data_IF_214954068584
#
_entry.id   IF_214954068584
#
_cell.length_a   1.000
_cell.length_b   1.000
_cell.length_c   1.000
_cell.angle_alpha   90.00
_cell.angle_beta   90.00
_cell.angle_gamma   90.00
#
_symmetry.space_group_name_H-M   'P 1'
#
loop_
_entity.id
_entity.type
_entity.pdbx_description
1 polymer ?
#
# COMPACT_ATOMS: atom_id res chain seq x y z
N UNK A 1 -5.23 5.78 19.16
CA UNK A 1 -6.63 5.99 19.61
C UNK A 1 -7.92 5.18 19.35
N UNK A 2 -7.52 4.42 18.70
CA UNK A 2 -8.66 2.65 18.43
C UNK A 2 -8.15 2.31 19.23
N UNK A 3 -7.27 1.96 19.86
CA UNK A 3 -6.94 0.83 21.24
C UNK A 3 -7.35 1.66 22.45
N UNK A 4 -7.95 2.43 22.93
CA UNK A 4 -8.53 3.41 23.87
C UNK A 4 -9.91 2.94 23.33
N UNK A 5 -10.38 3.12 22.93
CA UNK A 5 -11.64 3.03 21.91
C UNK A 5 -12.21 1.70 22.10
N UNK A 6 -11.67 0.76 22.26
CA UNK A 6 -11.91 -0.94 22.11
C UNK A 6 -11.72 -1.55 23.72
N UNK A 7 -10.69 -0.47 24.00
CA UNK A 7 -10.80 -0.65 25.73
C UNK A 7 -12.02 -0.83 26.22
N UNK A 8 -12.58 0.90 26.10
CA UNK A 8 -13.36 1.24 26.52
C UNK A 8 -14.83 0.68 26.22
N UNK A 9 -15.09 0.20 25.29
CA UNK A 9 -16.19 -0.68 24.74
C UNK A 9 -16.55 -2.06 25.99
N UNK A 10 -15.29 -2.68 25.78
CA UNK A 10 -14.90 -4.28 26.52
C UNK A 10 -15.03 -4.11 27.74
N UNK A 11 -14.53 -2.62 28.59
CA UNK A 11 -14.84 -2.42 29.72
C UNK A 11 -16.46 -2.16 30.18
N UNK A 12 -16.81 -1.48 29.61
CA UNK A 12 -17.94 -1.36 29.49
C UNK A 12 -19.25 -2.56 29.37
N UNK A 13 -19.17 -3.29 28.48
CA UNK A 13 -19.38 -4.44 28.70
C UNK A 13 -18.93 -6.04 28.95
N UNK A 14 -18.02 -5.85 30.24
CA UNK A 14 -17.73 -6.35 31.57
C UNK A 14 -18.87 -5.78 32.24
N UNK A 15 -18.52 -4.55 32.46
CA UNK A 15 -19.41 -3.55 33.74
C UNK A 15 -20.95 -4.11 33.46
N UNK A 16 -21.76 -4.17 32.30
CA UNK A 16 -23.15 -4.68 31.46
C UNK A 16 -23.00 -6.57 32.21
N UNK A 17 -21.88 -7.24 31.72
CA UNK A 17 -22.22 -8.85 32.60
C UNK A 17 -22.03 -9.01 34.09
N UNK A 18 -21.59 -8.06 34.84
CA UNK A 18 -21.47 -7.84 36.17
C UNK A 18 -22.87 -7.68 36.54
N UNK A 19 -23.40 -6.64 36.14
CA UNK A 19 -24.51 -6.22 36.85
C UNK A 19 -25.40 -7.31 36.72
N UNK A 20 -25.53 -7.51 35.40
CA UNK A 20 -26.07 -9.07 35.39
C UNK A 20 -26.14 -9.82 35.93
N UNK A 21 -24.91 -10.84 36.32
CA UNK A 21 -24.44 -11.64 37.15
C UNK A 21 -25.22 -11.50 38.51
N UNK A 22 -24.77 -9.89 39.09
CA UNK A 22 -24.98 -9.98 40.61
C UNK A 22 -26.41 -10.01 40.47
N UNK A 23 -27.28 -9.27 39.63
CA UNK A 23 -28.70 -9.10 39.61
C UNK A 23 -29.14 -10.77 39.64
N UNK A 24 -28.88 -11.44 39.04
CA UNK A 24 -29.27 -12.85 38.36
C UNK A 24 -28.78 -13.53 39.99
N UNK A 25 -28.02 -13.33 40.65
CA UNK A 25 -27.51 -14.39 41.97
C UNK A 25 -28.37 -13.82 43.12
N UNK A 26 -28.69 -12.35 43.44
CA UNK A 26 -29.34 -11.97 44.47
C UNK A 26 -30.65 -11.50 44.42
N UNK A 27 -30.96 -11.11 43.17
CA UNK A 27 -32.59 -10.56 43.20
C UNK A 27 -33.45 -11.79 42.56
N UNK A 28 -32.98 -12.62 41.22
CA UNK A 28 -33.96 -13.50 40.73
C UNK A 28 -34.69 -14.60 42.19
N UNK A 29 -35.66 -15.43 41.98
CA UNK A 29 -36.13 -16.08 43.69
C UNK A 29 -36.29 -17.47 41.86
N UNK A 30 -36.33 -17.57 40.83
CA UNK A 30 -36.09 -18.79 39.88
C UNK A 30 -35.10 -19.65 39.16
N UNK A 31 -34.57 -20.49 39.75
CA UNK A 31 -33.28 -21.54 39.46
C UNK A 31 -33.14 -21.41 37.74
N UNK A 32 -34.56 -22.00 37.50
CA UNK A 32 -34.29 -21.93 35.70
C UNK A 32 -33.81 -20.56 35.05
N UNK A 33 -34.55 -19.19 35.84
CA UNK A 33 -34.70 -18.39 35.01
C UNK A 33 -32.76 -18.04 35.89
N UNK A 34 -32.15 -18.15 36.77
CA UNK A 34 -30.73 -17.78 37.16
C UNK A 34 -29.90 -18.33 36.17
N UNK A 35 -30.12 -19.40 35.68
CA UNK A 35 -29.45 -20.60 35.00
C UNK A 35 -29.21 -19.68 33.75
N UNK A 36 -30.33 -19.46 33.04
CA UNK A 36 -30.88 -18.63 31.90
C UNK A 36 -29.45 -17.26 31.93
N UNK A 37 -29.99 -16.34 32.44
CA UNK A 37 -29.46 -16.00 32.40
C UNK A 37 -27.91 -15.15 32.67
N UNK A 38 -27.39 -16.35 33.42
CA UNK A 38 -25.76 -16.49 34.02
C UNK A 38 -25.60 -17.05 32.35
N UNK A 39 -26.09 -18.34 31.68
CA UNK A 39 -25.68 -18.55 30.47
C UNK A 39 -25.29 -17.46 29.29
N UNK A 40 -26.51 -16.80 28.99
CA UNK A 40 -26.65 -15.78 28.35
C UNK A 40 -25.41 -15.03 28.63
N UNK A 41 -25.42 -14.34 29.34
CA UNK A 41 -24.48 -13.11 30.59
C UNK A 41 -22.71 -14.08 29.96
N UNK A 42 -22.50 -15.24 30.27
CA UNK A 42 -21.50 -15.39 29.61
C UNK A 42 -20.71 -15.85 28.40
N UNK A 43 -21.81 -15.98 27.67
CA UNK A 43 -21.94 -16.48 25.95
C UNK A 43 -21.72 -14.78 25.85
N UNK A 44 -22.21 -13.87 26.21
CA UNK A 44 -21.99 -12.38 26.12
C UNK A 44 -20.93 -11.76 25.97
N UNK A 45 -20.23 -12.15 27.34
CA UNK A 45 -18.76 -11.83 27.73
C UNK A 45 -18.08 -12.63 26.92
N UNK A 46 -17.89 -13.82 26.27
CA UNK A 46 -17.07 -14.73 25.52
C UNK A 46 -16.91 -14.15 24.14
N UNK A 47 -18.11 -14.02 23.78
CA UNK A 47 -17.99 -12.83 22.27
C UNK A 47 -17.51 -11.89 22.33
N UNK A 48 -17.76 -11.01 23.72
CA UNK A 48 -16.76 -9.56 23.54
C UNK A 48 -15.80 -9.84 23.67
N UNK A 49 -15.00 -10.70 24.46
CA UNK A 49 -13.48 -11.15 24.19
C UNK A 49 -13.21 -11.34 22.88
N UNK A 50 -13.76 -12.13 22.64
CA UNK A 50 -13.39 -13.30 20.79
C UNK A 50 -13.07 -11.94 20.12
N UNK A 51 -13.97 -10.82 19.88
CA UNK A 51 -14.23 -9.70 19.25
C UNK A 51 -12.80 -8.57 19.53
N UNK A 52 -12.85 -8.40 20.82
CA UNK A 52 -11.76 -7.99 21.33
C UNK A 52 -10.29 -8.47 20.72
N UNK A 53 -10.03 -9.74 20.65
CA UNK A 53 -8.49 -10.63 19.78
C UNK A 53 -8.34 -10.75 18.74
N UNK A 54 -10.03 -10.51 17.97
CA UNK A 54 -10.08 -11.29 16.84
C UNK A 54 -10.89 -9.85 16.05
N UNK A 55 -10.74 -9.06 16.03
CA UNK A 55 -11.46 -7.16 15.53
C UNK A 55 -11.68 -7.67 14.03
N UNK A 56 -10.12 -8.16 13.29
CA UNK A 56 -10.52 -8.37 11.44
C UNK A 56 -11.21 -9.00 11.14
N UNK A 57 -12.02 -10.14 11.82
CA UNK A 57 -12.87 -11.25 10.96
C UNK A 57 -14.42 -10.86 11.64
N UNK A 58 -14.79 -10.20 12.33
CA UNK A 58 -15.87 -10.21 12.95
C UNK A 58 -17.02 -8.77 12.90
N UNK A 59 -16.21 -7.73 12.25
CA UNK A 59 -16.25 -6.19 12.31
C UNK A 59 -17.51 -6.15 11.78
N UNK A 60 -18.27 -6.91 10.98
CA UNK A 60 -19.82 -6.35 10.59
C UNK A 60 -20.89 -6.65 11.87
N UNK A 61 -20.39 -7.78 12.31
CA UNK A 61 -20.82 -8.95 13.01
C UNK A 61 -21.53 -8.23 14.48
N UNK A 62 -20.39 -7.33 14.77
CA UNK A 62 -19.50 -6.75 15.98
C UNK A 62 -20.85 -5.73 16.52
N UNK A 63 -21.26 -5.02 15.48
CA UNK A 63 -22.31 -3.85 15.20
C UNK A 63 -23.85 -4.75 16.20
N UNK A 64 -24.07 -5.61 15.66
CA UNK A 64 -25.25 -6.74 16.36
C UNK A 64 -24.99 -7.42 17.30
N UNK A 65 -24.13 -7.75 18.30
CA UNK A 65 -23.89 -8.55 18.89
C UNK A 65 -24.10 -8.31 20.19
N UNK A 66 -24.07 -6.61 20.08
CA UNK A 66 -24.94 -6.19 21.92
C UNK A 66 -26.13 -6.64 22.16
N UNK A 67 -27.40 -6.00 20.66
CA UNK A 67 -28.44 -6.10 20.69
C UNK A 67 -29.31 -7.81 20.88
N UNK A 68 -28.45 -8.77 20.08
CA UNK A 68 -28.78 -9.84 19.94
C UNK A 68 -28.77 -10.17 21.92
N UNK A 69 -27.78 -10.19 22.90
CA UNK A 69 -27.17 -10.25 23.77
C UNK A 69 -28.56 -9.53 24.95
N UNK A 70 -27.98 -8.14 25.13
CA UNK A 70 -28.97 -7.10 25.81
C UNK A 70 -30.53 -7.30 25.63
N UNK A 71 -31.16 -7.40 25.00
CA UNK A 71 -33.00 -7.62 24.49
C UNK A 71 -32.76 -8.88 25.05
N UNK A 72 -32.97 -9.53 24.77
CA UNK A 72 -33.07 -11.06 25.62
C UNK A 72 -32.74 -10.83 27.52
N UNK A 73 -31.61 -10.28 27.49
CA UNK A 73 -31.33 -10.05 28.70
C UNK A 73 -32.40 -8.95 30.03
N UNK A 74 -32.59 -7.99 29.11
CA UNK A 74 -33.15 -7.28 29.97
C UNK A 74 -34.67 -7.44 29.75
N UNK A 75 -35.16 -8.44 29.02
CA UNK A 75 -36.59 -9.18 29.01
C UNK A 75 -36.90 -10.36 30.40
N UNK A 76 -35.69 -10.94 30.10
CA UNK A 76 -35.60 -11.87 31.17
C UNK A 76 -35.53 -11.69 32.48
N UNK A 77 -34.16 -10.62 33.05
CA UNK A 77 -34.64 -10.10 34.12
C UNK A 77 -34.98 -9.09 35.24
N UNK A 78 -35.96 -8.92 34.41
CA UNK A 78 -37.61 -8.39 34.82
C UNK A 78 -37.59 -7.33 35.58
N UNK A 79 -36.34 -6.67 35.59
CA UNK A 79 -35.86 -5.62 36.17
C UNK A 79 -36.46 -4.38 35.09
N UNK A 80 -36.95 -3.36 35.56
CA UNK A 80 -37.42 -1.98 34.54
C UNK A 80 -35.94 -0.91 34.39
N UNK A 81 -34.78 -1.21 35.23
CA UNK A 81 -33.60 -0.56 35.06
C UNK A 81 -32.95 -1.42 33.83
N UNK A 82 -33.26 -2.54 33.56
CA UNK A 82 -32.49 -3.09 32.64
C UNK A 82 -32.31 -2.55 31.86
N UNK A 83 -33.48 -1.86 30.87
CA UNK A 83 -33.67 -1.26 29.63
C UNK A 83 -32.93 -0.19 28.86
N UNK A 84 -31.58 0.34 30.69
CA UNK A 84 -30.86 1.43 30.32
C UNK A 84 -29.45 0.58 30.04
N UNK A 85 -29.46 -0.73 29.99
CA UNK A 85 -28.23 -1.73 29.18
C UNK A 85 -28.18 -1.41 27.89
N UNK A 86 -29.02 -0.88 27.08
CA UNK A 86 -29.32 -0.67 25.66
C UNK A 86 -28.51 0.80 25.19
N UNK A 87 -29.02 1.71 26.41
CA UNK A 87 -27.77 2.80 26.20
C UNK A 87 -26.41 2.64 25.63
N UNK A 88 -26.02 1.68 26.66
CA UNK A 88 -24.32 1.43 26.05
C UNK A 88 -24.40 1.56 24.40
N UNK A 89 -24.76 0.56 23.77
CA UNK A 89 -24.79 0.46 22.01
C UNK A 89 -25.09 1.47 21.37
N UNK A 90 -26.14 2.28 21.96
CA UNK A 90 -26.58 3.35 21.30
C UNK A 90 -25.78 4.81 21.07
N UNK A 91 -24.66 5.23 22.72
CA UNK A 91 -23.37 5.73 22.37
C UNK A 91 -22.36 5.59 21.61
N UNK A 92 -22.42 4.44 20.91
CA UNK A 92 -21.29 3.79 20.37
C UNK A 92 -21.36 3.50 18.75
N UNK A 93 -22.86 3.23 18.42
CA UNK A 93 -23.48 2.98 17.16
C UNK A 93 -23.54 4.51 16.51
N UNK A 94 -23.63 5.43 16.32
CA UNK A 94 -23.49 6.89 15.79
C UNK A 94 -21.72 6.82 15.62
N UNK A 95 -21.73 8.14 14.34
CA UNK A 95 -22.00 7.92 13.44
C UNK A 95 -21.85 7.28 12.28
N UNK A 96 -21.31 5.54 12.97
CA UNK A 96 -21.02 4.50 11.53
C UNK A 96 -22.13 3.84 11.27
N UNK A 97 -23.16 3.70 11.25
CA UNK A 97 -24.50 3.00 11.27
C UNK A 97 -25.76 3.35 11.76
N UNK A 98 -26.41 4.08 10.78
CA UNK A 98 -28.00 4.37 10.84
C UNK A 98 -28.71 3.51 11.50
N UNK A 99 -28.74 2.16 11.14
CA UNK A 99 -29.66 1.11 11.23
C UNK A 99 -29.28 0.58 12.91
N UNK A 100 -28.11 0.09 13.20
CA UNK A 100 -27.70 -0.33 14.90
C UNK A 100 -28.34 0.91 15.98
N UNK A 101 -28.46 2.49 15.26
CA UNK A 101 -28.94 3.27 16.67
C UNK A 101 -30.43 2.99 16.46
N UNK A 102 -31.15 3.05 15.06
CA UNK A 102 -32.27 2.38 15.09
C UNK A 102 -32.97 1.55 15.88
N UNK A 103 -32.44 0.35 16.00
CA UNK A 103 -32.51 -0.58 16.47
C UNK A 103 -32.27 -0.01 18.17
N UNK A 104 -31.83 0.20 18.72
CA UNK A 104 -31.37 0.25 20.03
C UNK A 104 -32.27 1.28 20.49
N UNK A 105 -32.68 2.77 19.59
CA UNK A 105 -34.03 3.39 19.84
C UNK A 105 -35.13 2.55 20.03
N UNK A 106 -35.44 1.75 19.38
CA UNK A 106 -36.94 0.97 19.30
C UNK A 106 -36.99 0.18 20.02
N UNK A 107 -35.90 -0.55 20.44
CA UNK A 107 -35.79 -1.79 21.46
C UNK A 107 -35.83 -1.11 22.91
N UNK A 108 -35.23 -0.06 22.93
CA UNK A 108 -35.22 0.69 23.96
C UNK A 108 -36.69 1.08 24.74
N UNK A 109 -37.28 1.97 23.98
CA UNK A 109 -38.80 2.46 24.23
C UNK A 109 -39.66 1.44 23.81
N UNK A 110 -39.43 0.43 23.14
CA UNK A 110 -40.30 -0.91 23.29
C UNK A 110 -40.21 -1.28 24.78
N UNK A 111 -39.15 -1.73 24.88
CA UNK A 111 -39.12 -2.36 26.52
C UNK A 111 -39.46 -0.89 27.55
N UNK A 112 -39.11 0.53 27.64
CA UNK A 112 -39.95 1.48 27.94
C UNK A 112 -41.10 1.23 28.50
N UNK A 113 -41.54 1.34 26.90
CA UNK A 113 -43.40 1.16 27.40
C UNK A 113 -43.82 -0.42 28.30
N UNK A 114 -42.95 -1.01 27.43
CA UNK A 114 -43.43 -2.70 28.08
C UNK A 114 -43.62 -2.84 30.14
N UNK A 115 -42.28 -1.83 30.47
CA UNK A 115 -42.04 -1.55 32.20
C UNK A 115 -42.88 -0.77 32.75
N UNK A 116 -42.90 0.39 31.96
CA UNK A 116 -43.39 1.92 32.65
C UNK A 116 -44.49 2.11 31.64
N UNK A 117 -45.41 1.99 30.96
CA UNK A 117 -46.74 1.80 30.12
C UNK A 117 -46.40 3.40 29.21
N UNK A 118 -46.87 4.28 29.10
CA UNK A 118 -46.72 5.55 28.58
C UNK A 118 -45.84 6.51 29.18
N UNK A 119 -45.25 7.01 30.36
CA UNK A 119 -44.56 7.15 30.98
C UNK A 119 -42.76 6.58 30.17
N UNK A 120 -42.93 5.14 29.47
CA UNK A 120 -42.09 4.66 28.95
C UNK A 120 -41.78 5.24 27.31
N UNK A 121 -42.50 6.11 27.11
CA UNK A 121 -42.28 7.36 25.59
C UNK A 121 -40.97 8.10 25.94
N UNK A 122 -40.86 8.40 27.42
CA UNK A 122 -39.27 9.86 27.50
C UNK A 122 -38.48 8.94 27.60
N UNK A 123 -38.32 7.68 27.41
CA UNK A 123 -36.66 7.01 26.91
C UNK A 123 -36.66 7.41 25.65
N UNK A 124 -37.90 7.38 24.95
CA UNK A 124 -37.13 7.86 23.44
C UNK A 124 -36.32 8.88 23.01
N UNK A 125 -36.41 10.42 23.78
CA UNK A 125 -36.01 11.56 23.88
C UNK A 125 -34.02 11.38 24.36
N UNK A 126 -34.45 10.62 25.41
CA UNK A 126 -32.85 10.54 25.93
C UNK A 126 -31.74 9.47 25.15
N UNK A 127 -32.73 8.31 24.83
CA UNK A 127 -31.86 7.19 23.63
C UNK A 127 -31.18 8.26 23.00
N UNK A 128 -32.04 9.12 22.24
CA UNK A 128 -31.51 9.26 20.79
C UNK A 128 -30.69 10.89 20.81
N UNK A 129 -31.01 11.64 22.16
CA UNK A 129 -30.14 12.46 22.07
C UNK A 129 -28.86 11.91 22.84
N UNK A 130 -28.66 11.03 23.72
CA UNK A 130 -27.18 10.40 24.03
C UNK A 130 -26.82 9.37 22.62
N UNK A 131 -27.56 8.66 21.70
CA UNK A 131 -27.63 8.52 20.37
C UNK A 131 -26.47 9.15 19.20
N UNK A 132 -27.02 10.80 19.38
CA UNK A 132 -26.67 11.74 18.90
C UNK A 132 -25.33 12.85 19.48
N UNK A 133 -25.50 12.58 20.55
CA UNK A 133 -24.60 13.02 21.65
C UNK A 133 -22.51 12.88 20.95
N UNK A 134 -22.40 12.02 20.87
CA UNK A 134 -21.12 11.65 19.93
C UNK A 134 -20.92 12.20 18.85
N UNK A 135 -21.78 12.61 17.84
CA UNK A 135 -21.51 14.00 16.96
C UNK A 135 -22.08 14.82 17.07
N UNK A 136 -20.11 15.27 18.03
CA UNK A 136 -19.76 16.99 17.22
C UNK A 136 -19.34 16.27 15.93
N UNK A 137 -20.42 16.86 15.20
CA UNK A 137 -20.71 16.79 13.56
C UNK A 137 -19.49 17.22 13.30
N UNK A 138 -19.23 18.67 13.46
CA UNK A 138 -17.61 19.18 13.64
C UNK A 138 -16.44 18.70 13.40
N UNK A 139 -16.25 17.77 14.52
CA UNK A 139 -15.09 17.95 15.04
C UNK A 139 -14.59 16.36 14.03
N UNK A 140 -15.82 15.58 13.64
CA UNK A 140 -15.84 14.53 12.42
C UNK A 140 -15.66 15.05 10.75
N UNK A 141 -16.02 16.18 11.01
CA UNK A 141 -16.12 16.63 9.38
C UNK A 141 -15.03 17.44 9.81
N UNK A 142 -14.32 17.86 10.61
CA UNK A 142 -12.42 18.91 10.55
C UNK A 142 -11.85 17.65 10.13
N UNK A 143 -11.97 16.49 10.94
CA UNK A 143 -11.00 15.25 11.08
C UNK A 143 -10.68 14.97 9.40
N UNK A 144 -12.38 14.60 9.22
CA UNK A 144 -12.21 13.95 7.28
C UNK A 144 -11.76 14.89 6.49
N UNK A 145 -12.14 16.31 6.81
CA UNK A 145 -11.70 16.95 5.89
C UNK A 145 -9.74 16.92 5.74
N UNK A 146 -9.11 17.07 6.64
CA UNK A 146 -7.18 16.85 7.55
C UNK A 146 -7.03 15.55 6.93
N UNK A 147 -8.04 14.36 6.84
CA UNK A 147 -7.50 13.03 6.50
C UNK A 147 -7.65 13.18 4.96
N UNK A 148 -8.43 13.87 4.21
CA UNK A 148 -8.22 14.02 2.53
C UNK A 148 -7.11 14.48 2.20
N UNK A 149 -6.70 15.93 2.95
CA UNK A 149 -6.19 16.63 2.71
C UNK A 149 -4.52 16.21 2.72
N UNK A 150 -4.77 15.04 4.11
CA UNK A 150 -3.23 14.47 3.88
C UNK A 150 -3.57 13.25 2.56
N UNK A 151 -4.35 12.88 2.58
CA UNK A 151 -4.25 11.38 1.40
C UNK A 151 -3.77 12.33 -0.05
N UNK A 152 -4.19 13.33 -0.33
CA UNK A 152 -3.92 14.78 -1.25
C UNK A 152 -2.46 14.63 -1.30
N UNK A 153 -2.20 15.52 -0.08
CA UNK A 153 -0.89 16.14 -0.14
C UNK A 153 0.14 14.27 -0.14
N UNK A 154 -0.04 13.12 0.01
CA UNK A 154 0.80 12.19 -0.31
C UNK A 154 0.58 12.01 -1.83
N UNK A 155 -0.14 11.80 -2.63
CA UNK A 155 -0.44 11.73 -3.85
C UNK A 155 0.32 12.85 -4.74
N UNK A 156 0.77 14.02 -4.25
CA UNK A 156 1.52 15.19 -4.81
C UNK A 156 2.57 15.13 -4.78
N UNK A 157 2.78 14.58 -2.96
CA UNK A 157 4.36 13.99 -2.84
C UNK A 157 5.21 12.80 -4.08
N UNK A 158 4.18 12.10 -3.83
CA UNK A 158 4.40 10.60 -5.06
C UNK A 158 4.99 11.20 -6.13
N UNK A 159 3.65 11.75 -7.21
CA UNK A 159 3.83 12.62 -8.56
C UNK A 159 5.11 13.16 -8.75
N UNK A 160 5.38 14.26 -7.91
CA UNK A 160 6.98 15.10 -7.42
C UNK A 160 8.27 13.96 -7.66
N UNK A 161 7.67 13.21 -6.47
CA UNK A 161 9.22 12.36 -6.53
C UNK A 161 9.18 11.31 -7.79
N UNK A 162 8.19 11.11 -8.64
CA UNK A 162 8.32 9.93 -9.75
C UNK A 162 8.42 11.27 -10.91
N UNK A 163 8.29 12.72 -10.69
CA UNK A 163 9.27 13.92 -11.89
C UNK A 163 10.53 13.60 -11.87
N UNK A 164 10.55 14.04 -10.11
CA UNK A 164 12.21 14.11 -9.44
C UNK A 164 12.78 13.03 -10.32
N UNK A 165 12.76 11.67 -10.02
CA UNK A 165 13.47 10.75 -10.65
C UNK A 165 13.39 10.52 -12.38
N UNK A 166 12.62 11.14 -12.95
CA UNK A 166 12.64 11.29 -14.14
C UNK A 166 13.37 12.31 -14.59
N UNK A 167 13.62 13.67 -14.00
CA UNK A 167 14.69 14.82 -14.59
C UNK A 167 15.75 14.06 -13.89
N UNK A 168 16.31 13.17 -12.97
CA UNK A 168 17.82 12.95 -12.65
C UNK A 168 17.92 11.81 -13.74
N UNK A 169 17.09 10.84 -14.10
CA UNK A 169 17.79 10.01 -15.11
C UNK A 169 17.75 11.00 -16.71
N UNK A 170 16.98 11.65 -17.16
CA UNK A 170 17.38 12.90 -18.32
C UNK A 170 18.49 13.56 -17.71
N UNK A 171 18.62 14.05 -16.83
CA UNK A 171 20.66 14.67 -16.51
C UNK A 171 21.58 14.10 -16.86
N UNK A 172 21.05 12.21 -15.81
CA UNK A 172 22.05 11.39 -16.23
C UNK A 172 22.64 11.13 -17.67
N UNK A 173 21.69 10.91 -18.30
CA UNK A 173 21.83 10.59 -20.12
C UNK A 173 22.39 11.91 -20.72
N UNK A 174 21.87 12.87 -20.37
CA UNK A 174 22.21 14.51 -20.91
C UNK A 174 23.90 14.55 -20.49
N UNK A 175 24.53 14.42 -19.10
CA UNK A 175 25.70 14.42 -19.34
C UNK A 175 27.17 13.05 -19.64
N UNK A 176 25.83 12.01 -19.57
CA UNK A 176 26.73 11.34 -20.69
C UNK A 176 26.91 11.37 -22.21
N UNK A 177 25.58 11.77 -22.65
CA UNK A 177 25.68 12.16 -24.12
C UNK A 177 27.04 13.51 -24.30
N UNK A 178 27.13 14.54 -23.27
CA UNK A 178 28.10 16.02 -23.70
C UNK A 178 29.27 15.49 -23.57
N UNK A 179 29.91 14.39 -22.29
CA UNK A 179 31.23 13.25 -22.31
C UNK A 179 31.34 12.17 -23.70
N UNK A 180 30.14 11.72 -24.28
CA UNK A 180 30.45 11.05 -25.50
C UNK A 180 30.68 12.14 -26.67
N UNK A 181 30.35 13.23 -26.61
CA UNK A 181 30.66 14.44 -27.97
C UNK A 181 31.86 15.14 -27.82
N UNK A 182 32.18 15.00 -26.53
CA UNK A 182 33.59 15.87 -26.19
C UNK A 182 34.81 14.67 -26.47
N UNK A 183 34.23 13.35 -26.35
CA UNK A 183 35.57 12.72 -26.96
C UNK A 183 35.09 12.37 -28.25
N UNK A 184 34.23 12.84 -28.91
CA UNK A 184 34.15 12.47 -30.47
C UNK A 184 34.96 14.25 -30.67
N UNK A 185 35.09 15.16 -29.93
CA UNK A 185 36.55 16.04 -30.45
C UNK A 185 37.75 15.68 -30.67
N UNK A 186 38.08 14.14 -30.27
CA UNK A 186 39.08 14.14 -30.25
C UNK A 186 40.09 13.93 -32.00
N UNK A 187 41.32 14.13 -32.03
CA UNK A 187 42.16 13.81 -32.92
C UNK A 187 41.84 12.75 -34.53
N UNK A 188 41.59 11.67 -33.70
CA UNK A 188 41.21 10.42 -34.43
C UNK A 188 40.64 9.25 -34.13
N UNK A 189 40.05 8.18 -34.37
CA UNK A 189 39.52 6.90 -34.40
C UNK A 189 39.86 6.34 -33.16
N UNK A 190 41.45 6.45 -32.94
CA UNK A 190 42.28 5.67 -31.40
C UNK A 190 42.22 6.38 -30.61
N UNK A 191 42.53 7.65 -30.84
CA UNK A 191 42.29 8.32 -29.10
C UNK A 191 40.44 8.16 -28.85
N UNK A 192 39.70 8.48 -30.17
CA UNK A 192 38.31 8.27 -29.50
C UNK A 192 38.01 7.03 -28.74
N UNK A 193 38.50 5.41 -29.48
CA UNK A 193 38.45 4.60 -28.61
C UNK A 193 39.06 3.97 -27.38
N UNK A 194 39.98 4.75 -26.95
CA UNK A 194 41.16 4.68 -25.74
C UNK A 194 40.31 5.34 -25.09
N UNK A 195 39.67 6.67 -25.18
CA UNK A 195 38.96 7.67 -24.60
C UNK A 195 37.50 6.47 -24.05
N UNK A 196 36.42 5.97 -24.84
CA UNK A 196 35.39 4.93 -24.60
C UNK A 196 36.11 3.49 -24.15
N UNK A 197 36.92 3.51 -24.04
CA UNK A 197 37.56 2.23 -23.21
C UNK A 197 37.95 2.50 -21.57
N UNK A 198 38.48 3.71 -21.11
CA UNK A 198 38.72 4.35 -20.00
C UNK A 198 37.60 4.82 -19.12
N UNK A 199 36.05 5.47 -20.22
CA UNK A 199 35.19 5.72 -19.75
C UNK A 199 34.07 4.48 -19.02
N UNK A 200 34.32 3.61 -19.97
CA UNK A 200 33.34 2.45 -19.42
C UNK A 200 34.22 1.26 -18.72
N UNK A 201 35.65 1.69 -18.38
CA UNK A 201 36.65 0.56 -17.86
C UNK A 201 36.67 -0.48 -18.91
N UNK A 202 36.33 -0.81 -20.03
CA UNK A 202 36.69 -1.90 -21.15
C UNK A 202 37.35 -2.88 -20.75
N UNK A 203 37.89 -3.85 -21.08
CA UNK A 203 38.82 -4.73 -21.44
C UNK A 203 39.57 -4.84 -22.51
N UNK A 204 38.66 -4.25 -23.80
CA UNK A 204 39.56 -4.17 -25.19
C UNK A 204 38.49 -3.89 -26.16
N UNK A 205 38.38 -3.01 -27.22
CA UNK A 205 37.70 -2.79 -28.23
C UNK A 205 38.38 -3.28 -29.21
N UNK A 206 37.57 -4.08 -30.06
CA UNK A 206 38.44 -4.65 -31.77
C UNK A 206 36.79 -4.13 -32.53
N UNK A 207 37.81 -3.45 -33.87
CA UNK A 207 36.65 -3.46 -34.72
C UNK A 207 37.29 -4.39 -36.38
N UNK A 208 36.20 -4.96 -36.66
CA UNK A 208 36.13 -6.24 -37.64
C UNK A 208 35.96 -5.88 -39.03
N UNK A 209 36.29 -5.92 -40.08
CA UNK A 209 35.58 -5.79 -41.21
C UNK A 209 34.63 -6.23 -41.62
N UNK A 210 33.11 -6.58 -41.51
CA UNK A 210 31.68 -7.27 -42.20
C UNK A 210 31.91 -7.51 -43.44
N UNK A 211 32.16 -8.50 -44.45
CA UNK A 211 31.87 -8.75 -45.70
C UNK A 211 30.50 -9.12 -46.40
N UNK A 212 29.60 -9.61 -44.74
CA UNK A 212 28.14 -9.69 -45.44
C UNK A 212 27.38 -8.84 -44.87
N UNK A 213 26.60 -8.17 -44.95
CA UNK A 213 24.93 -7.63 -44.68
C UNK A 213 24.07 -7.87 -43.60
N UNK A 214 24.40 -9.84 -43.48
CA UNK A 214 23.05 -10.19 -43.01
C UNK A 214 22.91 -9.46 -41.09
N UNK A 215 24.10 -9.48 -40.71
CA UNK A 215 24.34 -9.52 -39.21
C UNK A 215 23.44 -8.03 -38.62
N UNK A 216 22.38 -7.69 -38.76
CA UNK A 216 21.46 -6.70 -38.29
C UNK A 216 21.40 -6.07 -36.55
N UNK A 217 21.54 -7.46 -36.16
CA UNK A 217 21.21 -7.86 -34.77
C UNK A 217 22.69 -7.65 -33.68
N UNK A 218 22.63 -6.67 -32.45
CA UNK A 218 23.75 -6.89 -31.58
C UNK A 218 23.78 -8.12 -31.30
N UNK A 219 24.75 -8.98 -31.25
CA UNK A 219 24.90 -10.25 -30.88
C UNK A 219 25.70 -10.27 -29.19
N UNK A 220 25.02 -11.00 -28.25
CA UNK A 220 25.58 -11.06 -27.06
C UNK A 220 26.00 -12.41 -26.81
N UNK A 221 27.68 -12.29 -26.31
CA UNK A 221 27.94 -13.70 -26.47
C UNK A 221 28.31 -13.74 -24.54
N UNK A 222 27.50 -14.55 -23.76
CA UNK A 222 27.59 -14.82 -22.31
C UNK A 222 29.25 -15.78 -22.09
N UNK A 223 29.36 -16.41 -23.34
CA UNK A 223 30.48 -17.22 -23.12
C UNK A 223 31.88 -16.39 -23.19
N UNK A 224 32.31 -15.40 -23.85
CA UNK A 224 33.18 -14.46 -24.66
C UNK A 224 33.08 -13.45 -23.62
N UNK A 225 32.23 -13.09 -23.01
CA UNK A 225 31.95 -11.68 -22.39
C UNK A 225 31.98 -10.46 -23.04
N UNK A 226 31.53 -10.73 -24.13
CA UNK A 226 31.66 -9.83 -25.64
C UNK A 226 30.04 -9.24 -25.52
N UNK A 227 29.71 -7.80 -26.12
CA UNK A 227 28.96 -7.23 -26.73
C UNK A 227 29.60 -6.54 -28.73
N UNK A 228 28.99 -7.84 -29.27
CA UNK A 228 28.90 -7.31 -30.87
C UNK A 228 28.23 -6.39 -31.70
N UNK A 229 28.62 -4.76 -32.19
CA UNK A 229 28.01 -4.26 -32.50
C UNK A 229 27.74 -3.67 -33.96
N UNK A 230 27.25 -4.30 -34.91
CA UNK A 230 27.40 -3.98 -36.23
C UNK A 230 27.15 -2.74 -36.37
N UNK A 231 27.54 -1.59 -37.30
CA UNK A 231 28.06 -0.58 -37.78
C UNK A 231 27.52 -0.42 -39.41
N UNK A 232 27.02 0.51 -39.95
CA UNK A 232 26.97 0.80 -41.05
C UNK A 232 28.20 2.01 -41.54
N UNK A 233 28.76 2.04 -42.24
CA UNK A 233 30.03 3.02 -42.42
C UNK A 233 29.54 3.33 -43.74
N UNK A 234 30.04 4.29 -44.92
CA UNK A 234 29.97 4.95 -46.07
C UNK A 234 30.06 3.91 -46.76
N UNK A 235 31.45 3.58 -46.59
CA UNK A 235 31.38 2.53 -47.75
C UNK A 235 32.09 1.07 -46.66
N UNK A 236 31.02 0.50 -46.60
CA UNK A 236 30.81 -0.94 -45.82
C UNK A 236 29.92 -0.83 -44.96
N UNK A 237 30.48 -2.29 -44.39
CA UNK A 237 29.94 -2.37 -42.78
C UNK A 237 31.72 -2.70 -41.84
N UNK A 238 30.93 -2.25 -40.30
CA UNK A 238 31.77 -2.95 -39.69
C UNK A 238 31.59 -3.93 -38.33
N UNK A 239 32.16 -4.73 -37.90
CA UNK A 239 31.46 -4.87 -36.54
C UNK A 239 32.42 -4.36 -35.18
N UNK A 240 32.01 -3.83 -34.14
CA UNK A 240 33.01 -3.49 -33.38
C UNK A 240 32.31 -4.35 -32.39
N UNK A 241 33.59 -4.92 -31.83
CA UNK A 241 33.66 -5.97 -30.94
C UNK A 241 33.96 -5.31 -29.24
N UNK A 242 32.81 -5.05 -28.08
CA UNK A 242 33.35 -4.94 -26.79
C UNK A 242 33.62 -5.85 -26.01
N UNK A 243 34.69 -6.20 -25.25
CA UNK A 243 34.95 -7.12 -24.34
C UNK A 243 34.91 -6.28 -22.82
N UNK A 244 34.01 -7.01 -22.14
CA UNK A 244 34.21 -6.76 -20.87
C UNK A 244 34.38 -7.49 -19.65
N UNK A 245 34.59 -7.19 -18.70
CA UNK A 245 35.32 -7.17 -17.29
C UNK A 245 34.64 -8.07 -16.51
N UNK A 246 33.24 -8.27 -16.07
CA UNK A 246 32.27 -8.65 -15.18
C UNK A 246 31.04 -9.41 -15.82
N UNK A 247 30.68 -10.28 -15.91
CA UNK A 247 29.17 -10.76 -16.58
C UNK A 247 27.85 -10.25 -15.65
N UNK A 248 28.20 -9.61 -14.58
CA UNK A 248 26.70 -8.60 -14.56
C UNK A 248 26.58 -7.24 -15.31
N UNK A 249 28.17 -6.96 -15.94
CA UNK A 249 28.20 -5.92 -17.62
C UNK A 249 26.85 -6.44 -18.29
N UNK A 250 27.10 -7.25 -18.40
CA UNK A 250 25.98 -7.65 -20.04
C UNK A 250 24.65 -7.65 -19.53
N UNK A 251 24.35 -7.21 -18.32
CA UNK A 251 22.70 -7.44 -17.23
C UNK A 251 22.15 -6.04 -17.84
N UNK A 252 23.14 -4.93 -17.69
CA UNK A 252 23.02 -3.48 -17.59
C UNK A 252 22.59 -2.75 -18.83
N UNK A 253 21.08 -2.70 -18.79
CA UNK A 253 20.61 -2.16 -20.09
C UNK A 253 21.09 -0.86 -20.21
N UNK A 254 21.68 0.01 -19.87
CA UNK A 254 22.09 1.39 -19.99
C UNK A 254 23.78 0.93 -20.48
N UNK A 255 24.26 0.63 -20.19
CA UNK A 255 25.41 -0.03 -20.30
C UNK A 255 25.50 -0.41 -22.22
N UNK A 256 24.69 -1.09 -22.04
CA UNK A 256 24.51 -1.83 -23.87
C UNK A 256 23.83 -0.32 -24.77
N UNK A 257 23.40 0.04 -24.03
CA UNK A 257 22.51 1.14 -25.27
C UNK A 257 23.33 2.26 -25.46
N UNK A 258 24.40 2.62 -24.46
CA UNK A 258 25.50 3.46 -24.93
C UNK A 258 26.42 2.92 -25.22
N UNK A 259 27.23 1.89 -25.50
CA UNK A 259 27.77 1.15 -26.11
C UNK A 259 27.49 1.40 -27.62
N UNK A 260 26.00 0.70 -27.74
CA UNK A 260 25.34 0.83 -29.06
C UNK A 260 26.02 2.44 -29.86
N UNK A 261 25.20 2.97 -28.71
CA UNK A 261 25.64 4.55 -29.64
C UNK A 261 27.35 4.86 -29.54
N UNK A 262 27.86 4.78 -28.83
CA UNK A 262 29.32 5.07 -28.88
C UNK A 262 29.89 4.07 -30.15
N UNK A 263 29.24 2.65 -30.88
CA UNK A 263 29.89 1.90 -31.88
C UNK A 263 29.33 2.58 -33.28
N UNK A 264 28.01 3.16 -32.96
CA UNK A 264 27.56 3.96 -34.28
C UNK A 264 28.15 5.19 -35.11
N UNK A 265 28.92 6.14 -33.71
CA UNK A 265 29.97 7.07 -33.31
C UNK A 265 30.90 6.75 -34.34
N UNK A 266 31.09 5.91 -34.48
CA UNK A 266 32.53 4.90 -35.20
C UNK A 266 32.70 5.67 -36.75
N UNK A 267 31.12 5.88 -37.22
CA UNK A 267 30.96 6.28 -38.73
C UNK A 267 31.14 7.36 -38.89
N UNK A 268 31.34 8.62 -37.83
CA UNK A 268 32.42 9.49 -38.29
C UNK A 268 33.42 9.87 -38.49
N UNK A 269 34.01 8.67 -38.19
CA UNK A 269 36.07 8.59 -38.33
C UNK A 269 35.63 8.03 -39.29
N UNK A 270 35.31 6.54 -39.92
CA UNK A 270 35.35 5.76 -40.83
C UNK A 270 35.00 5.62 -41.82
N UNK A 271 35.48 6.42 -43.31
CA UNK A 271 34.67 6.13 -44.27
C UNK A 271 34.24 4.81 -44.70
N UNK A 272 34.86 4.19 -44.57
CA UNK A 272 35.02 2.28 -45.18
C UNK A 272 36.52 1.92 -44.77
N UNK A 273 36.84 0.51 -45.16
CA UNK A 273 37.90 -0.55 -45.35
C UNK A 273 38.01 -0.54 -46.39
N UNK A 274 38.83 0.38 -46.75
CA UNK A 274 39.09 -0.02 -48.42
C UNK A 274 40.62 -0.79 -48.06
N UNK A 275 40.49 -2.18 -48.75
CA UNK A 275 41.46 -3.60 -48.65
C UNK A 275 42.36 -3.98 -47.97
N UNK A 276 41.93 -3.89 -46.17
CA UNK A 276 42.66 -4.49 -45.47
C UNK A 276 41.65 -5.99 -44.72
N UNK A 277 41.94 -6.84 -45.08
CA UNK A 277 41.89 -8.00 -44.34
C UNK A 277 41.89 -8.34 -43.25
N UNK A 278 42.59 -7.53 -42.00
CA UNK A 278 43.18 -7.67 -41.16
C UNK A 278 42.64 -6.70 -39.88
N UNK A 279 42.00 -7.07 -38.90
CA UNK A 279 41.02 -6.40 -37.73
C UNK A 279 42.04 -5.43 -37.30
N UNK A 280 41.76 -4.20 -37.17
CA UNK A 280 42.00 -2.92 -36.85
C UNK A 280 42.18 -3.12 -35.61
N UNK A 281 43.01 -3.48 -34.38
CA UNK A 281 43.06 -4.10 -33.08
C UNK A 281 43.51 -2.36 -32.63
N UNK A 282 42.62 -1.80 -32.59
CA UNK A 282 42.70 0.39 -32.12
C UNK A 282 42.78 0.42 -30.60
N UNK A 283 42.05 -0.61 -29.77
CA UNK A 283 42.79 -0.03 -28.01
C UNK A 283 43.06 -1.52 -27.41
N UNK A 284 43.73 -2.06 -26.62
CA UNK A 284 44.37 -2.95 -25.72
C UNK A 284 44.33 -2.39 -24.65
#
# INVERSE_FOLDING_TARGET
MWLNKVFLITFLRFLLFLFFILHAILYLPGYTQKAVVVVISSLYLSVALVNYFYSFKLRRLNDYIDFFFLIPLALLSGEPLAIFSLLVPSLFSFPKNLVPLFISVLSATALGVYYFGLRGLLVFPLTLALGISPSSVELLRSLQKDRRYFLELRGAYGSIQEELSTLEREKRQKEMLLKLLELLDSNGPEEYLNGVKEMFKLKAINVFPLKDSSVKECLIDEGSLTISVPVSLEEGSALVVFYLNHPAELMDTELKENLIRCAKMLSFYITGFEDKEQAVKIAV
#
